data_IF_335620817670
#
_entry.id   IF_335620817670
#
_cell.length_a   1.000
_cell.length_b   1.000
_cell.length_c   1.000
_cell.angle_alpha   90.00
_cell.angle_beta   90.00
_cell.angle_gamma   90.00
#
_symmetry.space_group_name_H-M   'P 1'
#
loop_
_entity.id
_entity.type
_entity.pdbx_description
1 polymer ?
#
# COMPACT_ATOMS: atom_id res chain seq x y z
N UNK A 1 -26.35 -0.99 6.77
CA UNK A 1 -25.36 -1.39 7.02
C UNK A 1 -24.32 -0.99 6.17
N UNK A 2 -23.19 -1.15 7.45
CA UNK A 2 -21.60 -0.62 6.90
C UNK A 2 -21.42 -1.63 5.81
N UNK A 3 -20.72 -0.92 4.94
CA UNK A 3 -19.61 -1.86 3.67
C UNK A 3 -18.44 -1.42 4.91
N UNK A 4 -17.89 -2.99 4.44
CA UNK A 4 -16.56 -3.29 5.32
C UNK A 4 -15.30 -3.15 4.01
N UNK A 5 -14.39 -2.20 3.73
CA UNK A 5 -13.39 -1.83 3.29
C UNK A 5 -12.00 -2.86 3.59
N UNK A 6 -11.54 -3.14 3.18
CA UNK A 6 -10.17 -3.69 3.95
C UNK A 6 -9.08 -3.32 2.53
N UNK A 7 -7.85 -3.07 2.71
CA UNK A 7 -7.15 -3.01 1.36
C UNK A 7 -5.80 -3.53 1.66
N UNK A 8 -4.66 -4.30 0.80
CA UNK A 8 -4.12 -4.65 1.10
C UNK A 8 -3.12 -3.63 -0.16
N UNK A 9 -2.11 -2.58 0.13
CA UNK A 9 -1.60 -2.06 -0.49
C UNK A 9 0.29 -1.75 0.08
N UNK A 10 0.64 -1.33 -1.74
CA UNK A 10 2.15 -1.22 -1.47
C UNK A 10 2.23 0.02 -1.67
N UNK A 11 3.33 0.73 -1.21
CA UNK A 11 3.78 2.16 -1.12
C UNK A 11 5.78 1.91 -1.00
N UNK A 12 5.97 3.15 -1.93
CA UNK A 12 7.23 3.13 -2.11
C UNK A 12 8.24 4.46 -2.37
N UNK A 13 9.38 4.95 -2.05
CA UNK A 13 9.66 6.06 -1.78
C UNK A 13 9.86 7.24 -3.12
N UNK A 14 10.36 8.32 -3.37
CA UNK A 14 9.99 8.72 -4.74
C UNK A 14 11.09 8.46 -5.42
N UNK A 15 11.84 7.88 -5.11
CA UNK A 15 13.03 6.87 -6.22
C UNK A 15 12.81 5.37 -6.54
N UNK A 16 11.26 5.27 -6.49
CA UNK A 16 10.91 3.76 -6.49
C UNK A 16 11.79 2.87 -6.43
N UNK A 17 13.11 2.71 -5.39
CA UNK A 17 13.64 1.71 -4.65
C UNK A 17 13.37 0.77 -3.58
N UNK A 18 12.73 1.27 -2.82
CA UNK A 18 11.96 0.43 -1.59
C UNK A 18 10.72 0.12 -1.64
N UNK A 19 10.11 -1.08 -1.04
CA UNK A 19 8.52 -0.72 -1.74
C UNK A 19 8.26 -1.52 -0.11
N UNK A 20 6.71 -1.14 0.26
CA UNK A 20 6.51 -1.75 1.81
C UNK A 20 5.18 -2.28 1.54
N UNK A 21 4.64 -3.34 2.09
CA UNK A 21 3.46 -3.73 2.00
C UNK A 21 2.80 -3.63 3.42
N UNK A 22 1.42 -3.41 3.44
CA UNK A 22 0.16 -3.39 4.73
C UNK A 22 -0.71 -2.92 4.69
N UNK A 23 -1.65 -3.27 5.41
CA UNK A 23 -2.58 -3.59 5.12
C UNK A 23 -3.40 -2.50 6.41
N UNK A 24 -4.94 -2.05 5.42
CA UNK A 24 -5.81 -0.78 6.32
C UNK A 24 -6.99 -0.76 5.91
N UNK A 25 -7.91 -0.50 5.98
CA UNK A 25 -9.42 -0.17 6.37
C UNK A 25 -9.64 1.20 5.78
N UNK A 26 -8.82 2.04 5.59
CA UNK A 26 -8.44 3.72 5.12
C UNK A 26 -7.77 3.88 4.67
N UNK A 27 -7.86 4.08 3.17
CA UNK A 27 -6.32 4.35 2.49
C UNK A 27 -5.63 5.83 2.64
N UNK A 28 -6.76 6.66 2.30
CA UNK A 28 -6.33 8.10 2.65
C UNK A 28 -6.19 8.52 3.91
N UNK A 29 -6.64 7.55 5.29
CA UNK A 29 -6.14 8.45 6.24
C UNK A 29 -4.84 7.45 6.73
N UNK A 30 -4.42 6.24 6.06
CA UNK A 30 -3.05 5.37 6.09
C UNK A 30 -1.90 6.25 5.41
N UNK A 31 -2.60 6.77 4.42
CA UNK A 31 -1.24 7.83 3.23
C UNK A 31 -0.87 8.84 4.37
N UNK A 32 -2.43 9.74 5.10
CA UNK A 32 -1.79 10.90 5.65
C UNK A 32 -0.78 10.90 6.69
N UNK A 33 -1.11 9.82 7.62
CA UNK A 33 -0.55 8.68 8.43
C UNK A 33 1.02 8.89 8.00
N UNK A 34 1.20 8.06 7.37
CA UNK A 34 2.70 7.95 6.94
C UNK A 34 3.49 8.82 6.65
N UNK A 35 2.54 9.90 5.88
CA UNK A 35 3.49 11.35 5.48
C UNK A 35 3.56 12.10 6.27
N UNK A 36 2.84 12.05 7.28
CA UNK A 36 3.04 12.93 8.37
C UNK A 36 3.73 12.40 9.53
N UNK A 37 4.26 11.12 9.88
CA UNK A 37 4.81 9.82 10.49
C UNK A 37 4.22 9.41 11.72
N UNK A 38 2.98 10.02 11.99
CA UNK A 38 1.81 9.49 13.04
C UNK A 38 1.57 7.75 12.31
N UNK A 39 1.82 7.38 13.81
CA UNK A 39 1.49 5.70 13.31
C UNK A 39 2.41 5.11 12.78
N UNK A 40 3.41 5.88 12.00
CA UNK A 40 4.10 4.97 10.93
C UNK A 40 4.98 3.72 11.51
N UNK A 41 4.76 2.96 10.86
CA UNK A 41 6.24 1.77 11.11
C UNK A 41 7.62 2.21 11.04
N UNK A 42 8.79 2.18 11.46
CA UNK A 42 10.01 2.81 11.39
C UNK A 42 10.52 2.41 10.42
N UNK A 43 10.31 1.26 9.64
CA UNK A 43 10.72 1.09 8.22
C UNK A 43 10.06 2.52 7.01
N UNK A 44 8.93 2.70 7.08
CA UNK A 44 8.49 3.66 6.51
C UNK A 44 8.38 5.01 6.27
N UNK A 45 9.10 5.25 7.74
CA UNK A 45 9.68 6.61 8.26
C UNK A 45 11.36 7.01 7.73
N UNK A 46 12.01 5.65 7.82
CA UNK A 46 13.56 5.83 7.72
C UNK A 46 13.66 5.62 5.60
N UNK A 47 13.13 4.89 5.02
CA UNK A 47 13.07 5.12 3.80
C UNK A 47 11.70 6.35 3.01
N UNK A 48 11.04 6.63 3.38
CA UNK A 48 10.36 7.67 2.83
C UNK A 48 9.18 6.91 2.36
N UNK A 49 8.83 5.82 2.42
CA UNK A 49 7.63 5.34 1.67
C UNK A 49 6.59 6.11 2.09
N UNK A 50 6.09 7.07 0.74
CA UNK A 50 5.23 7.96 1.26
C UNK A 50 4.12 8.09 0.24
N UNK A 51 4.57 7.31 -1.21
CA UNK A 51 3.69 7.56 -1.85
C UNK A 51 3.13 5.91 -2.51
N UNK A 52 1.69 6.07 -2.48
CA UNK A 52 0.94 4.68 -2.49
C UNK A 52 1.41 4.25 -4.57
N UNK A 53 1.97 3.01 -4.99
CA UNK A 53 1.80 2.91 -5.87
C UNK A 53 0.66 1.64 -6.75
N UNK A 54 -0.02 0.86 -5.39
CA UNK A 54 -0.66 -0.43 -6.03
C UNK A 54 -1.74 -0.30 -4.84
N UNK A 55 -2.75 -1.02 -4.98
CA UNK A 55 -3.48 -1.17 -3.20
C UNK A 55 -4.98 -2.31 -4.49
N UNK A 56 -4.90 -3.38 -3.33
CA UNK A 56 -6.32 -4.37 -3.49
C UNK A 56 -6.98 -4.24 -2.54
N UNK A 57 -8.77 -4.50 -2.55
CA UNK A 57 -9.58 -4.56 -2.05
C UNK A 57 -10.22 -5.80 -1.52
N UNK A 58 -10.73 -5.78 0.18
CA UNK A 58 -11.01 -7.02 0.16
C UNK A 58 -12.21 -6.35 1.45
N UNK A 59 -13.38 -7.68 1.40
CA UNK A 59 -14.60 -7.33 2.02
C UNK A 59 -13.75 -7.56 3.67
N UNK A 60 -13.45 -8.79 3.69
CA UNK A 60 -13.04 -9.55 4.80
C UNK A 60 -11.88 -9.66 5.67
N UNK A 61 -11.59 -8.98 6.55
CA UNK A 61 -9.79 -8.49 6.87
C UNK A 61 -8.92 -9.80 7.12
N UNK A 62 -9.73 -11.07 7.03
CA UNK A 62 -8.61 -12.01 7.63
C UNK A 62 -8.21 -12.24 5.77
N UNK A 63 -8.79 -12.22 4.96
CA UNK A 63 -8.36 -11.80 3.51
C UNK A 63 -7.71 -11.02 3.15
N UNK A 64 -7.60 -9.95 3.62
CA UNK A 64 -6.93 -8.98 3.34
C UNK A 64 -5.15 -9.27 3.93
N UNK A 65 -5.06 -9.72 5.64
CA UNK A 65 -4.05 -9.90 6.18
C UNK A 65 -3.40 -11.36 5.31
N UNK A 66 -4.00 -12.17 5.14
CA UNK A 66 -3.56 -13.69 4.26
C UNK A 66 -2.71 -12.79 3.06
N UNK A 67 -3.04 -12.36 2.32
CA UNK A 67 -3.03 -11.67 1.32
C UNK A 67 -1.72 -10.78 1.70
N UNK A 68 -1.78 -10.04 2.75
CA UNK A 68 -0.65 -8.86 2.89
C UNK A 68 0.93 -9.80 3.13
N UNK A 69 0.22 -11.34 4.17
CA UNK A 69 1.35 -11.64 4.23
C UNK A 69 2.03 -12.52 2.98
N UNK A 70 1.24 -12.78 1.93
CA UNK A 70 1.67 -14.13 0.96
C UNK A 70 2.73 -12.87 0.18
N UNK A 71 2.33 -11.23 -0.27
CA UNK A 71 2.83 -10.11 -0.83
C UNK A 71 4.09 -10.48 -0.15
N UNK A 72 4.51 -9.98 1.12
CA UNK A 72 5.29 -9.65 2.47
C UNK A 72 6.79 -10.94 1.74
N UNK A 73 5.91 -11.85 1.42
CA UNK A 73 6.88 -13.67 1.14
C UNK A 73 7.43 -13.39 0.19
N UNK A 74 7.07 -12.43 -1.32
CA UNK A 74 7.51 -12.56 -2.42
C UNK A 74 8.77 -11.98 -2.82
N UNK A 75 9.95 -12.10 -3.83
CA UNK A 75 10.91 -11.57 -4.33
C UNK A 75 10.22 -10.19 -4.43
N UNK A 76 11.36 -9.42 -4.58
CA UNK A 76 10.89 -7.96 -5.51
C UNK A 76 10.86 -8.26 -6.81
N UNK A 77 10.89 -8.92 -8.02
CA UNK A 77 10.77 -8.99 -8.87
C UNK A 77 9.14 -9.50 -9.63
N UNK A 78 8.13 -10.41 -8.40
CA UNK A 78 7.08 -10.58 -8.26
C UNK A 78 6.36 -9.40 -7.92
N UNK A 79 7.14 -8.39 -6.73
CA UNK A 79 5.92 -7.59 -6.30
C UNK A 79 6.18 -6.64 -7.64
N UNK A 80 7.07 -6.23 -7.86
CA UNK A 80 6.75 -5.17 -9.40
C UNK A 80 6.56 -5.92 -10.37
N UNK A 81 6.81 -7.04 -10.34
CA UNK A 81 5.46 -7.27 -11.81
C UNK A 81 3.66 -7.29 -11.29
N UNK A 82 3.15 -7.57 -9.70
CA UNK A 82 1.96 -7.17 -9.30
C UNK A 82 1.96 -5.62 -9.77
N UNK A 83 2.53 -4.82 -9.29
CA UNK A 83 2.28 -3.49 -9.24
C UNK A 83 1.78 -3.21 -10.97
N UNK A 84 2.92 -3.93 -11.77
CA UNK A 84 2.79 -3.55 -13.32
C UNK A 84 1.47 -3.93 -13.97
N UNK A 85 0.65 -4.93 -13.09
CA UNK A 85 -0.49 -5.22 -13.96
C UNK A 85 -1.61 -4.25 -13.92
N UNK A 86 -1.56 -3.19 -13.00
CA UNK A 86 -2.30 -2.35 -12.71
C UNK A 86 -1.81 -0.98 -13.26
N UNK A 87 -0.74 -0.72 -12.91
CA UNK A 87 0.03 0.56 -12.73
C UNK A 87 1.66 0.18 -13.01
N UNK A 88 1.32 0.16 -14.75
CA UNK A 88 2.54 0.02 -15.72
C UNK A 88 3.87 0.96 -15.47
N UNK A 89 3.08 2.61 -15.66
CA UNK A 89 4.23 3.18 -15.17
C UNK A 89 4.97 3.48 -13.91
N UNK A 90 4.05 3.01 -12.78
CA UNK A 90 4.33 3.01 -11.42
C UNK A 90 4.00 4.97 -10.68
N UNK A 91 2.69 4.69 -11.32
CA UNK A 91 2.01 6.49 -10.88
C UNK A 91 1.94 6.38 -9.70
N UNK A 92 1.90 7.76 -9.00
CA UNK A 92 1.35 8.03 -7.49
C UNK A 92 -0.15 7.58 -7.70
N UNK A 93 -0.22 7.08 -6.43
CA UNK A 93 -1.83 7.12 -6.51
C UNK A 93 -2.38 7.82 -5.61
N UNK A 94 -1.58 8.65 -4.94
CA UNK A 94 -2.16 9.25 -3.65
C UNK A 94 -3.00 9.96 -3.73
N UNK A 95 -3.62 10.84 -5.11
CA UNK A 95 -4.71 11.77 -5.11
C UNK A 95 -5.53 10.71 -5.16
N UNK A 96 -5.79 9.40 -5.83
CA UNK A 96 -6.96 9.07 -6.01
C UNK A 96 -7.34 7.85 -4.72
N UNK A 97 -6.68 7.67 -3.92
CA UNK A 97 -7.06 7.19 -2.51
C UNK A 97 -7.68 7.88 -1.64
N UNK A 98 -6.88 9.48 -1.90
CA UNK A 98 -7.61 10.47 -0.77
C UNK A 98 -9.13 10.81 -1.53
N UNK A 99 -9.40 10.81 -2.60
CA UNK A 99 -10.30 11.16 -3.48
C UNK A 99 -11.15 10.53 -3.59
N UNK A 100 -10.81 9.14 -3.59
CA UNK A 100 -11.68 8.00 -3.91
C UNK A 100 -12.34 7.60 -3.02
#
# INVERSE_FOLDING_TARGET
MRDHNYFVYLMTNFNKTVLYVGVTNDLGIRIEQHKSGENSSSFTKKYSCFYLVYYERYQYINDAIDREKEIKGWSRAKKNALIETENKEWRFLNDEAIDG
#
